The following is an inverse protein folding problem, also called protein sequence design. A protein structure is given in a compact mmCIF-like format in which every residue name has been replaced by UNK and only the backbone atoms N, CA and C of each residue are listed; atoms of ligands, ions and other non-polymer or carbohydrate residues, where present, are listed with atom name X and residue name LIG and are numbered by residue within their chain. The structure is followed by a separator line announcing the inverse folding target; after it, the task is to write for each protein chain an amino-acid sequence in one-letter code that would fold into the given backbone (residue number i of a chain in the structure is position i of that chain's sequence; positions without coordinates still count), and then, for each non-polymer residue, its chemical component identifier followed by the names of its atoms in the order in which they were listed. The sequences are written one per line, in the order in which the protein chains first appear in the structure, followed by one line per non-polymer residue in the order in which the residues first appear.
data_IF_335569457103
#
_entry.id   IF_335569457103
#
_cell.length_a   1.000
_cell.length_b   1.000
_cell.length_c   1.000
_cell.angle_alpha   90.00
_cell.angle_beta   90.00
_cell.angle_gamma   90.00
#
_symmetry.space_group_name_H-M   'P 1'
#
loop_
_entity.id
_entity.type
_entity.pdbx_description
1 polymer ?
#
# COMPACT_ATOMS: atom_id res chain seq x y z
N UNK A 1 27.89 4.73 16.04
CA UNK A 1 28.54 3.91 15.35
C UNK A 1 27.61 2.58 14.59
N UNK A 2 27.67 2.79 13.33
CA UNK A 2 26.72 2.24 12.98
C UNK A 2 27.29 0.83 12.20
N UNK A 3 26.80 -0.02 12.87
CA UNK A 3 27.29 -1.40 13.18
C UNK A 3 26.30 -1.81 11.17
N UNK A 4 27.53 -2.51 10.07
CA UNK A 4 27.19 -2.62 8.96
C UNK A 4 26.18 -4.03 9.06
N UNK A 5 25.25 -4.50 8.84
CA UNK A 5 24.57 -5.58 8.69
C UNK A 5 25.04 -6.28 7.14
N UNK A 6 25.28 -7.73 7.29
CA UNK A 6 25.84 -8.36 5.84
C UNK A 6 24.50 -9.07 6.01
N UNK A 7 24.33 -8.57 4.40
CA UNK A 7 23.38 -9.35 3.81
C UNK A 7 23.54 -10.68 2.55
N UNK A 8 22.89 -12.03 3.15
CA UNK A 8 23.47 -12.62 2.73
C UNK A 8 22.60 -13.51 1.03
N UNK A 9 20.74 -13.57 2.08
CA UNK A 9 19.84 -13.97 1.23
C UNK A 9 18.90 -13.21 1.48
N UNK A 10 17.75 -13.03 0.17
CA UNK A 10 16.17 -13.25 0.85
C UNK A 10 15.24 -14.15 0.80
N UNK A 11 16.03 -15.06 0.36
CA UNK A 11 15.43 -16.39 0.34
C UNK A 11 14.89 -16.90 1.96
N UNK A 12 13.90 -16.91 2.22
CA UNK A 12 13.68 -17.89 3.73
C UNK A 12 13.98 -19.14 3.74
N UNK A 13 14.09 -20.16 2.90
CA UNK A 13 14.91 -21.57 3.40
C UNK A 13 16.54 -21.42 3.40
N UNK A 14 17.23 -20.28 2.96
CA UNK A 14 18.60 -20.08 3.05
C UNK A 14 18.84 -19.58 3.94
N UNK A 15 17.99 -18.46 4.73
CA UNK A 15 17.97 -18.18 6.07
C UNK A 15 18.32 -19.10 6.95
N UNK A 16 17.64 -20.30 6.82
CA UNK A 16 17.79 -21.41 7.78
C UNK A 16 19.16 -22.03 7.37
N UNK A 17 19.09 -22.47 5.81
CA UNK A 17 20.53 -23.16 6.03
C UNK A 17 21.72 -22.47 6.23
N UNK A 18 21.64 -21.45 6.19
CA UNK A 18 23.11 -20.39 6.36
C UNK A 18 23.13 -20.02 7.43
N UNK A 19 22.28 -20.43 8.72
CA UNK A 19 22.43 -20.33 9.84
C UNK A 19 22.78 -18.63 10.04
N UNK A 20 22.03 -17.92 9.78
CA UNK A 20 22.35 -16.07 9.72
C UNK A 20 22.12 -16.19 11.50
N UNK A 21 22.68 -15.22 11.96
CA UNK A 21 22.33 -14.29 12.86
C UNK A 21 21.28 -13.34 12.99
N UNK A 22 20.13 -12.83 13.50
CA UNK A 22 18.96 -12.11 13.51
C UNK A 22 19.55 -10.93 13.59
N UNK A 23 19.05 -10.33 12.89
CA UNK A 23 19.49 -8.49 13.05
C UNK A 23 18.68 -7.59 13.89
N UNK A 24 19.24 -6.78 14.74
CA UNK A 24 18.91 -5.94 15.42
C UNK A 24 18.39 -4.40 15.15
N UNK A 25 16.92 -4.12 14.54
CA UNK A 25 16.91 -2.94 14.21
C UNK A 25 16.65 -1.83 15.12
N UNK A 26 16.00 -2.15 16.28
CA UNK A 26 15.62 -1.71 17.52
C UNK A 26 16.34 -0.49 17.40
N UNK A 27 15.62 0.83 17.73
CA UNK A 27 15.76 2.26 17.98
C UNK A 27 16.94 3.16 16.73
N UNK A 28 17.02 2.18 15.76
CA UNK A 28 17.94 2.49 14.53
C UNK A 28 16.87 3.33 13.20
N UNK A 29 17.24 4.46 13.18
CA UNK A 29 16.16 5.52 11.71
C UNK A 29 16.90 4.81 10.62
N UNK A 30 18.12 4.87 10.15
CA UNK A 30 18.86 4.51 9.01
C UNK A 30 19.71 3.17 9.24
N UNK A 31 18.95 1.92 9.44
CA UNK A 31 19.78 1.03 9.62
C UNK A 31 20.05 0.60 7.98
N UNK A 32 21.95 -0.09 7.59
CA UNK A 32 22.28 -0.35 6.70
C UNK A 32 22.57 -1.40 6.86
N UNK A 33 22.35 -2.19 5.33
CA UNK A 33 22.43 -3.36 4.80
C UNK A 33 24.02 -3.42 3.84
N UNK A 34 24.86 -4.24 4.26
CA UNK A 34 26.14 -4.87 2.70
C UNK A 34 25.56 -6.34 2.43
N UNK A 35 25.91 -5.78 1.13
CA UNK A 35 25.86 -7.33 0.42
C UNK A 35 27.05 -6.93 -0.59
N UNK A 36 27.65 -8.60 -0.41
CA UNK A 36 29.06 -8.37 -1.34
C UNK A 36 28.33 -9.11 -2.70
N UNK A 37 28.83 -8.47 -4.32
CA UNK A 37 28.66 -9.20 -5.13
C UNK A 37 29.67 -10.13 -5.63
N UNK A 38 29.39 -10.98 -6.63
CA UNK A 38 30.59 -12.07 -7.29
C UNK A 38 31.91 -11.03 -7.54
N UNK A 39 31.58 -10.10 -7.72
CA UNK A 39 33.33 -9.24 -8.11
C UNK A 39 33.62 -8.50 -6.95
N UNK A 40 33.35 -8.64 -5.54
CA UNK A 40 33.65 -8.32 -4.53
C UNK A 40 33.16 -6.58 -4.32
N UNK A 41 32.65 -6.51 -5.05
CA UNK A 41 31.95 -5.60 -4.86
C UNK A 41 30.64 -4.96 -3.71
N UNK A 42 30.84 -4.51 -2.79
CA UNK A 42 29.82 -3.71 -2.26
C UNK A 42 28.87 -2.88 -2.33
N UNK A 43 27.60 -3.52 -2.28
CA UNK A 43 26.58 -3.06 -2.66
C UNK A 43 25.50 -2.35 -1.22
N UNK A 44 25.53 -1.37 -0.82
CA UNK A 44 24.72 -0.57 0.33
C UNK A 44 23.15 -0.50 0.11
N UNK A 45 22.60 -0.78 0.83
CA UNK A 45 21.19 -0.72 1.02
C UNK A 45 20.60 -0.22 2.73
N UNK A 46 20.10 1.01 2.36
CA UNK A 46 19.47 1.51 3.59
C UNK A 46 17.74 1.66 3.63
N UNK A 47 17.02 1.14 5.05
CA UNK A 47 15.85 1.33 5.17
C UNK A 47 15.50 2.03 5.56
N UNK A 48 13.93 2.13 5.72
CA UNK A 48 13.25 3.33 7.30
C UNK A 48 12.14 2.48 7.83
N UNK A 49 11.83 2.53 9.04
CA UNK A 49 10.75 2.66 9.28
C UNK A 49 9.40 2.92 9.04
N UNK A 50 9.50 4.54 8.55
CA UNK A 50 8.73 5.39 8.31
C UNK A 50 9.43 6.12 7.71
N UNK A 51 9.03 7.08 6.67
CA UNK A 51 9.14 8.10 5.57
C UNK A 51 9.57 9.55 6.75
N UNK A 52 9.87 10.50 6.40
CA UNK A 52 10.24 11.96 7.18
C UNK A 52 9.02 12.17 7.87
N UNK A 53 9.52 12.77 8.70
CA UNK A 53 8.40 13.50 9.09
C UNK A 53 8.55 15.09 8.74
N UNK A 54 7.58 16.21 9.06
CA UNK A 54 7.04 17.38 8.51
C UNK A 54 8.43 17.89 8.84
N UNK A 55 9.37 18.37 9.91
CA UNK A 55 10.50 18.28 10.15
C UNK A 55 11.74 17.52 9.55
N UNK A 56 12.05 16.28 8.93
CA UNK A 56 12.67 16.10 7.50
C UNK A 56 13.29 14.74 8.75
N UNK A 57 12.79 14.74 9.94
CA UNK A 57 13.37 13.22 10.52
C UNK A 57 13.34 11.57 10.45
N UNK A 58 13.87 11.01 10.52
CA UNK A 58 13.36 9.47 10.46
C UNK A 58 13.09 8.76 11.87
N UNK A 59 11.78 8.23 11.77
CA UNK A 59 11.53 7.67 12.85
C UNK A 59 12.17 6.24 13.30
N UNK A 60 12.49 5.95 14.10
CA UNK A 60 13.85 4.52 14.38
C UNK A 60 12.61 3.60 14.25
N UNK A 61 13.29 2.47 14.21
CA UNK A 61 12.54 1.05 14.25
C UNK A 61 12.30 1.43 15.60
N UNK A 62 10.96 0.37 16.24
CA UNK A 62 10.21 0.21 17.19
C UNK A 62 11.31 -0.75 18.23
N UNK A 63 10.99 -0.51 19.20
CA UNK A 63 11.45 -1.50 20.17
C UNK A 63 11.93 -3.04 19.82
N UNK A 64 12.20 -3.93 20.30
CA UNK A 64 12.30 -5.87 19.76
C UNK A 64 12.32 -5.49 18.47
N UNK A 65 12.63 -4.78 17.55
CA UNK A 65 13.05 -4.99 15.56
C UNK A 65 13.94 -6.15 15.66
N UNK A 66 14.21 -7.17 16.00
CA UNK A 66 14.98 -8.45 15.69
C UNK A 66 14.69 -9.45 14.92
N UNK A 67 15.33 -9.44 13.87
CA UNK A 67 14.85 -10.63 13.14
C UNK A 67 15.64 -10.33 11.31
N UNK A 68 14.94 -11.13 10.55
CA UNK A 68 15.14 -11.64 9.21
C UNK A 68 14.52 -10.96 7.73
N UNK A 69 15.45 -10.04 7.54
CA UNK A 69 14.63 -9.58 5.84
C UNK A 69 14.77 -10.70 4.72
N UNK A 70 13.53 -10.85 4.31
CA UNK A 70 12.88 -11.50 3.21
C UNK A 70 12.23 -11.01 1.99
N UNK A 71 12.26 -11.35 0.85
CA UNK A 71 11.08 -11.37 0.15
C UNK A 71 10.10 -11.97 0.38
N UNK A 72 9.07 -11.42 -0.21
CA UNK A 72 7.58 -11.99 0.14
C UNK A 72 6.93 -11.74 -1.48
N UNK A 73 5.78 -13.03 -1.65
CA UNK A 73 5.08 -12.78 -2.65
C UNK A 73 3.59 -13.14 -1.59
N UNK A 74 2.87 -12.55 -2.02
CA UNK A 74 1.23 -13.31 -1.83
C UNK A 74 0.63 -14.45 -2.94
N UNK A 75 0.46 -15.77 -2.17
CA UNK A 75 0.03 -16.27 -2.98
C UNK A 75 -1.29 -15.72 -4.20
N UNK A 76 -1.20 -15.83 -5.21
CA UNK A 76 -2.12 -15.32 -6.03
C UNK A 76 -2.24 -14.13 -6.35
N UNK A 77 -1.18 -13.47 -5.89
CA UNK A 77 -0.92 -11.81 -6.48
C UNK A 77 0.21 -12.01 -7.41
N UNK A 78 -0.40 -10.85 -8.57
CA UNK A 78 0.58 -10.76 -9.75
C UNK A 78 2.33 -10.49 -8.95
N UNK A 79 3.23 -11.25 -9.83
CA UNK A 79 4.90 -10.91 -9.69
C UNK A 79 5.44 -9.73 -9.13
N UNK A 80 4.64 -8.62 -9.89
CA UNK A 80 5.05 -7.23 -9.49
C UNK A 80 4.55 -6.72 -7.81
N UNK A 81 3.91 -7.73 -7.48
CA UNK A 81 3.55 -7.29 -5.87
C UNK A 81 4.24 -7.59 -4.99
N UNK A 82 4.87 -8.23 -5.19
CA UNK A 82 6.21 -9.15 -4.33
C UNK A 82 6.78 -7.70 -3.33
N UNK A 83 7.39 -8.18 -2.67
CA UNK A 83 8.07 -7.18 -1.66
C UNK A 83 8.62 -7.37 -0.70
N UNK A 84 9.74 -6.59 -0.37
CA UNK A 84 10.61 -6.81 0.95
C UNK A 84 9.79 -6.38 2.59
N UNK A 85 9.66 -8.09 3.34
CA UNK A 85 9.31 -7.71 4.94
C UNK A 85 10.62 -7.90 5.66
N UNK A 86 10.47 -8.04 7.06
CA UNK A 86 10.85 -7.63 8.08
C UNK A 86 10.14 -9.21 8.82
N UNK A 87 10.35 -10.03 9.42
CA UNK A 87 10.23 -11.61 9.98
C UNK A 87 10.52 -11.13 11.45
N UNK A 88 10.19 -11.12 12.39
CA UNK A 88 10.60 -11.01 13.64
C UNK A 88 10.80 -12.64 14.41
N UNK A 89 12.40 -12.94 14.91
CA UNK A 89 12.35 -13.74 15.48
C UNK A 89 13.70 -13.90 15.81
N UNK A 90 14.12 -14.40 17.18
CA UNK A 90 15.56 -14.63 17.59
C UNK A 90 16.41 -16.01 16.41
N UNK A 91 15.60 -17.00 15.87
CA UNK A 91 17.02 -17.96 15.41
C UNK A 91 16.02 -17.97 13.94
N UNK A 92 16.88 -18.47 12.93
CA UNK A 92 16.55 -18.93 12.06
C UNK A 92 15.36 -20.10 11.75
N UNK A 93 15.70 -21.17 12.89
CA UNK A 93 14.44 -22.62 12.97
C UNK A 93 13.17 -21.96 13.40
N UNK A 94 13.10 -20.66 14.05
CA UNK A 94 11.57 -19.52 14.43
C UNK A 94 10.95 -19.41 13.34
N UNK A 95 11.64 -19.25 12.31
CA UNK A 95 10.84 -17.99 11.44
C UNK A 95 9.98 -18.16 10.88
N UNK A 96 9.22 -19.37 10.94
CA UNK A 96 7.58 -19.81 10.55
C UNK A 96 6.57 -19.62 11.47
N UNK A 97 7.42 -19.28 13.39
CA UNK A 97 6.66 -19.22 14.00
C UNK A 97 6.62 -17.61 14.48
N UNK A 98 7.86 -16.78 13.74
CA UNK A 98 7.98 -15.53 13.83
C UNK A 98 6.81 -14.83 13.11
N UNK A 99 6.66 -13.34 13.52
CA UNK A 99 5.35 -12.33 13.00
C UNK A 99 6.27 -11.30 12.25
N UNK A 100 5.75 -11.09 10.92
CA UNK A 100 6.39 -10.03 10.33
C UNK A 100 5.69 -8.71 11.48
N UNK A 101 7.24 -7.65 11.10
CA UNK A 101 7.36 -6.38 11.95
C UNK A 101 5.82 -5.49 11.35
N UNK A 102 5.26 -4.88 11.64
CA UNK A 102 4.01 -4.28 11.86
C UNK A 102 4.30 -2.97 11.18
N UNK A 103 3.62 -2.33 10.17
CA UNK A 103 3.54 -1.14 9.84
C UNK A 103 3.31 -0.01 10.51
N UNK A 104 3.53 1.23 10.58
CA UNK A 104 3.06 2.15 11.26
C UNK A 104 1.74 2.42 11.68
N UNK A 105 0.84 2.08 11.02
CA UNK A 105 -0.54 1.85 11.64
C UNK A 105 -1.08 0.63 12.39
N UNK A 106 -0.32 -0.52 12.52
CA UNK A 106 -0.35 -1.47 13.06
C UNK A 106 -1.26 -2.28 11.84
N UNK A 107 -2.01 -2.12 10.63
CA UNK A 107 -2.76 -2.75 9.72
C UNK A 107 -2.51 -3.77 9.36
N UNK A 108 -0.95 -3.96 9.02
CA UNK A 108 -0.40 -5.04 8.08
C UNK A 108 0.93 -4.67 8.45
N UNK A 109 1.67 -5.51 7.84
CA UNK A 109 3.00 -5.94 7.60
C UNK A 109 3.63 -4.42 6.87
N UNK A 110 5.00 -4.35 7.78
CA UNK A 110 5.65 -3.36 7.42
C UNK A 110 6.68 -3.98 6.24
N UNK A 111 6.46 -3.57 4.90
CA UNK A 111 7.01 -3.62 3.91
C UNK A 111 7.72 -2.92 2.78
N UNK A 112 8.68 -3.06 1.96
CA UNK A 112 9.08 -2.33 0.85
C UNK A 112 8.77 -2.83 -0.52
N UNK A 113 7.72 -2.25 -1.55
CA UNK A 113 7.27 -3.36 -2.81
C UNK A 113 8.79 -3.25 -3.41
N UNK A 114 8.28 -4.26 -4.65
CA UNK A 114 9.27 -4.25 -5.48
C UNK A 114 10.15 -3.36 -6.20
N UNK A 115 8.74 -2.65 -6.75
CA UNK A 115 9.26 -1.52 -7.67
C UNK A 115 10.08 -0.57 -7.34
N UNK A 116 9.77 -0.03 -5.58
CA UNK A 116 10.70 0.60 -4.68
C UNK A 116 12.29 0.29 -5.02
N UNK A 117 12.20 -1.02 -4.29
CA UNK A 117 13.55 -1.92 -4.64
C UNK A 117 14.36 -1.46 -5.79
N UNK A 118 13.54 -1.88 -7.11
CA UNK A 118 14.30 -2.00 -8.50
C UNK A 118 14.88 -0.33 -8.74
N UNK A 119 13.79 0.35 -8.27
CA UNK A 119 14.23 2.17 -8.73
C UNK A 119 14.95 2.77 -8.16
N UNK A 120 15.23 2.57 -6.73
CA UNK A 120 15.89 3.29 -6.22
C UNK A 120 17.77 2.94 -5.42
N UNK A 121 17.99 3.89 -6.16
CA UNK A 121 19.89 3.33 -5.97
C UNK A 121 20.03 3.02 -3.86
N UNK A 122 19.16 3.87 -3.27
CA UNK A 122 19.26 3.27 -1.33
C UNK A 122 19.15 1.54 -1.50
N UNK A 123 18.35 1.11 -2.22
CA UNK A 123 18.05 -0.49 -2.48
C UNK A 123 18.82 -1.11 -3.16
N UNK A 124 19.85 -0.94 -3.59
CA UNK A 124 21.02 -1.65 -5.06
C UNK A 124 21.05 -2.79 -4.00
N UNK A 125 21.38 -3.10 -2.50
CA UNK A 125 21.64 -4.42 -2.49
C UNK A 125 20.82 -5.13 -2.50
N UNK A 126 19.29 -4.88 -2.22
CA UNK A 126 18.15 -5.70 -2.20
C UNK A 126 17.85 -5.97 -3.54
N UNK A 127 17.91 -5.38 -4.88
CA UNK A 127 17.81 -5.53 -6.28
C UNK A 127 18.71 -6.78 -6.77
N UNK A 128 20.23 -6.64 -6.05
CA UNK A 128 20.96 -7.10 -6.73
C UNK A 128 20.63 -8.94 -6.01
N UNK A 129 20.34 -9.45 -4.73
CA UNK A 129 20.10 -10.52 -4.25
C UNK A 129 18.66 -10.92 -5.21
N UNK A 130 17.16 -9.82 -5.39
CA UNK A 130 16.58 -10.43 -6.28
C UNK A 130 16.89 -10.99 -7.44
N UNK A 131 17.93 -10.34 -8.06
CA UNK A 131 17.97 -10.53 -9.40
C UNK A 131 19.23 -12.34 -9.37
N UNK A 132 20.34 -12.26 -8.10
CA UNK A 132 21.05 -13.10 -8.52
C UNK A 132 20.29 -14.35 -7.96
N UNK A 133 19.63 -14.48 -6.62
CA UNK A 133 18.64 -15.91 -6.23
C UNK A 133 17.51 -16.08 -6.95
N UNK A 134 17.67 -15.43 -8.28
CA UNK A 134 16.09 -15.62 -8.98
C UNK A 134 14.77 -15.34 -8.32
N UNK A 135 14.69 -14.54 -7.22
CA UNK A 135 13.24 -14.24 -7.01
C UNK A 135 12.56 -13.88 -7.58
N UNK A 136 13.11 -12.87 -8.34
CA UNK A 136 12.27 -12.26 -9.73
C UNK A 136 12.50 -12.25 -10.58
N UNK A 137 11.70 -12.91 -11.82
CA UNK A 137 12.27 -12.46 -12.88
C UNK A 137 13.27 -11.12 -13.78
N UNK A 138 14.51 -11.81 -14.42
CA UNK A 138 15.01 -10.66 -14.93
C UNK A 138 14.23 -9.34 -15.69
N UNK A 139 13.42 -10.30 -16.97
CA UNK A 139 12.52 -9.50 -17.38
C UNK A 139 11.36 -8.67 -16.78
N UNK A 140 10.74 -9.06 -16.00
CA UNK A 140 10.24 -8.29 -14.68
C UNK A 140 11.05 -6.67 -13.97
N UNK A 141 11.98 -7.44 -13.85
CA UNK A 141 12.85 -6.24 -13.14
C UNK A 141 13.19 -5.38 -13.91
N UNK A 142 13.35 -5.63 -15.61
CA UNK A 142 13.58 -4.70 -16.75
C UNK A 142 12.14 -4.07 -16.98
N UNK A 143 10.91 -4.27 -16.76
CA UNK A 143 10.00 -3.74 -17.21
C UNK A 143 9.79 -3.03 -15.88
N UNK A 144 9.80 -3.25 -14.66
CA UNK A 144 9.33 -2.18 -13.36
C UNK A 144 10.98 -1.15 -13.70
N UNK A 145 11.53 -1.14 -14.14
CA UNK A 145 12.94 0.20 -14.32
C UNK A 145 11.95 1.00 -15.56
N UNK A 146 11.27 0.67 -16.21
CA UNK A 146 10.69 1.28 -17.33
C UNK A 146 9.26 1.84 -17.32
N UNK A 147 8.82 1.61 -16.34
CA UNK A 147 7.71 1.81 -15.87
C UNK A 147 7.53 3.69 -15.22
N UNK A 148 7.15 4.57 -15.86
CA UNK A 148 6.80 6.00 -15.66
C UNK A 148 6.26 6.15 -14.26
N UNK A 149 6.56 5.43 -13.51
CA UNK A 149 6.16 5.63 -11.94
C UNK A 149 6.28 6.89 -10.91
N UNK A 150 5.40 7.85 -11.16
CA UNK A 150 5.67 9.17 -10.31
C UNK A 150 5.44 8.96 -8.55
N UNK A 151 5.20 8.36 -7.69
CA UNK A 151 5.14 8.33 -6.42
C UNK A 151 4.93 7.31 -5.36
N UNK A 152 5.13 7.44 -4.48
CA UNK A 152 5.52 6.77 -3.08
C UNK A 152 4.34 5.95 -2.27
N UNK A 153 3.19 6.25 -2.72
CA UNK A 153 2.04 5.69 -2.45
C UNK A 153 1.97 4.17 -2.73
N UNK A 154 0.81 3.75 -2.12
CA UNK A 154 0.56 2.15 -1.96
C UNK A 154 0.04 1.52 -3.33
N UNK A 155 0.54 0.64 -3.88
CA UNK A 155 -0.25 0.79 -5.20
C UNK A 155 -1.15 -0.66 -5.22
N UNK A 156 -2.42 -0.79 -6.03
CA UNK A 156 -3.03 -1.26 -5.97
C UNK A 156 -2.94 -2.24 -7.49
N UNK A 157 -3.05 -3.64 -7.07
CA UNK A 157 -2.33 -4.45 -8.42
C UNK A 157 -3.80 -5.25 -9.63
N UNK A 158 -4.98 -4.65 -8.61
CA UNK A 158 -6.40 -5.19 -9.08
C UNK A 158 -7.10 -3.60 -8.77
N UNK A 159 -8.16 -3.05 -9.73
CA UNK A 159 -8.90 -1.95 -8.99
C UNK A 159 -10.36 -1.99 -8.05
N UNK A 160 -10.49 -3.53 -7.82
CA UNK A 160 -11.35 -3.85 -6.68
C UNK A 160 -10.74 -4.83 -5.62
N UNK A 161 -9.20 -4.47 -5.64
CA UNK A 161 -8.45 -4.53 -4.14
C UNK A 161 -8.68 -3.98 -3.40
N UNK A 162 -8.69 -4.76 -1.87
CA UNK A 162 -9.15 -3.70 -0.58
C UNK A 162 -7.64 -2.75 -0.74
N UNK A 163 -8.54 -1.27 0.17
CA UNK A 163 -7.25 -0.37 0.50
C UNK A 163 -7.44 0.27 1.75
N UNK A 164 -6.95 0.87 2.45
CA UNK A 164 -6.89 1.58 3.27
C UNK A 164 -7.07 2.90 3.38
N UNK A 165 -7.98 3.89 3.90
CA UNK A 165 -8.56 5.19 3.71
C UNK A 165 -8.71 5.92 5.00
N UNK A 166 -8.60 6.82 4.88
CA UNK A 166 -9.27 7.63 6.35
C UNK A 166 -10.18 8.52 6.18
N UNK A 167 -11.37 8.40 6.65
CA UNK A 167 -12.79 9.02 6.30
C UNK A 167 -12.49 10.80 6.53
N UNK A 168 -11.66 11.32 7.08
CA UNK A 168 -11.45 12.47 7.35
C UNK A 168 -10.93 13.17 6.32
N UNK A 169 -10.15 12.44 5.54
CA UNK A 169 -9.17 12.43 4.05
C UNK A 169 -10.08 13.62 2.97
N UNK A 170 -9.53 14.43 2.16
CA UNK A 170 -9.79 15.05 0.90
C UNK A 170 -9.63 14.34 -0.24
N UNK A 171 -8.34 13.88 -0.09
CA UNK A 171 -8.28 12.81 -1.08
C UNK A 171 -7.67 11.63 -1.06
N UNK A 172 -7.89 10.44 -1.50
CA UNK A 172 -8.01 9.32 -1.85
C UNK A 172 -6.95 9.03 -3.00
N UNK A 173 -5.48 8.59 -2.58
CA UNK A 173 -4.86 8.46 -3.51
C UNK A 173 -3.83 6.72 -3.82
N UNK A 174 -3.61 6.71 -5.30
CA UNK A 174 -3.06 5.24 -5.01
C UNK A 174 -2.64 5.18 -6.94
N UNK A 175 -1.76 4.19 -6.57
CA UNK A 175 -1.16 3.86 -8.08
C UNK A 175 -1.58 2.85 -8.50
N UNK A 176 -2.54 2.32 -10.24
CA UNK A 176 -2.83 1.05 -9.91
C UNK A 176 -1.82 0.72 -11.18
N UNK A 177 -0.79 -0.54 -10.64
CA UNK A 177 0.19 -0.82 -11.09
C UNK A 177 0.16 -2.04 -11.46
N UNK A 178 0.44 -2.45 -13.08
CA UNK A 178 0.86 -3.93 -13.73
C UNK A 178 2.47 -3.97 -14.36
N UNK A 179 2.52 -4.71 -14.45
CA UNK A 179 4.14 -4.94 -15.28
C UNK A 179 4.28 -4.08 -16.45
N UNK A 180 3.15 -3.38 -16.91
CA UNK A 180 3.02 -3.05 -18.82
C UNK A 180 2.41 -1.62 -18.09
N UNK A 181 1.73 -1.04 -17.14
CA UNK A 181 1.27 0.19 -17.00
C UNK A 181 1.18 0.75 -14.99
N UNK A 182 1.03 1.78 -15.72
CA UNK A 182 1.28 2.75 -14.04
C UNK A 182 -0.21 3.83 -14.52
N UNK A 183 -1.47 3.65 -13.77
CA UNK A 183 -1.79 4.72 -13.48
C UNK A 183 -2.30 5.63 -12.45
N UNK A 184 -2.00 6.57 -12.46
CA UNK A 184 -2.28 7.48 -11.05
C UNK A 184 -4.04 7.42 -11.06
N UNK A 185 -4.53 7.49 -9.68
CA UNK A 185 -5.59 7.36 -9.50
C UNK A 185 -6.02 8.12 -8.13
N UNK A 186 -6.74 9.14 -8.52
CA UNK A 186 -6.93 10.68 -7.36
C UNK A 186 -8.49 10.54 -6.89
N UNK A 187 -8.78 10.42 -6.40
CA UNK A 187 -10.35 10.42 -5.89
C UNK A 187 -10.57 11.70 -4.97
N UNK A 188 -11.48 12.64 -5.21
CA UNK A 188 -11.42 13.94 -4.67
C UNK A 188 -12.89 14.09 -3.90
N UNK A 189 -13.18 14.32 -2.94
CA UNK A 189 -14.24 15.00 -2.00
C UNK A 189 -15.35 13.63 -1.66
N UNK A 190 -14.71 12.24 -1.47
CA UNK A 190 -15.38 10.79 -1.59
C UNK A 190 -16.08 10.97 -0.08
N UNK A 191 -15.38 12.16 0.70
CA UNK A 191 -15.92 11.87 2.20
C UNK A 191 -16.64 13.33 2.62
N UNK A 192 -16.73 14.11 1.40
CA UNK A 192 -16.94 15.52 1.68
C UNK A 192 -18.14 15.76 1.56
N UNK A 193 -18.60 16.91 2.98
CA UNK A 193 -20.24 17.42 2.51
C UNK A 193 -19.92 18.83 2.17
N UNK A 194 -20.57 19.63 1.21
CA UNK A 194 -20.87 20.79 1.62
C UNK A 194 -21.82 21.36 2.58
N UNK A 195 -21.90 22.09 3.43
CA UNK A 195 -22.53 22.83 4.40
C UNK A 195 -23.11 23.77 3.77
N UNK A 196 -24.19 24.99 4.35
CA UNK A 196 -24.61 26.29 3.89
C UNK A 196 -23.47 27.26 3.72
N UNK A 197 -23.71 27.89 2.95
CA UNK A 197 -22.37 29.25 2.94
C UNK A 197 -21.14 28.43 2.08
N UNK A 198 -20.61 27.63 2.04
CA UNK A 198 -19.78 26.65 0.78
C UNK A 198 -19.06 26.37 2.34
N UNK A 199 -18.69 25.68 3.37
CA UNK A 199 -18.09 25.31 4.27
C UNK A 199 -18.02 24.37 3.75
N UNK A 200 -17.06 23.37 3.58
CA UNK A 200 -16.49 21.93 2.89
C UNK A 200 -16.19 21.56 4.43
N UNK A 201 -16.78 19.72 5.00
CA UNK A 201 -16.58 19.68 6.21
C UNK A 201 -16.71 17.92 5.69
N UNK A 202 -15.56 17.14 7.08
CA UNK A 202 -16.02 15.50 6.89
C UNK A 202 -16.42 14.99 8.20
N UNK A 203 -17.53 14.92 7.79
CA UNK A 203 -18.42 14.04 9.03
C UNK A 203 -18.44 13.21 10.54
N UNK A 204 -17.41 12.44 9.58
CA UNK A 204 -16.63 11.24 9.98
C UNK A 204 -15.23 11.44 9.96
N UNK A 205 -14.61 10.92 11.00
CA UNK A 205 -13.04 10.33 11.29
C UNK A 205 -13.19 9.27 11.16
N UNK A 206 -12.31 8.70 11.47
CA UNK A 206 -11.48 6.87 11.66
C UNK A 206 -10.90 6.00 10.21
N UNK A 207 -10.34 5.39 10.32
CA UNK A 207 -9.90 4.62 9.20
C UNK A 207 -10.15 3.40 9.05
N UNK A 208 -10.47 2.83 7.77
CA UNK A 208 -11.63 2.05 6.83
C UNK A 208 -10.54 1.14 6.09
N UNK A 209 -11.39 0.01 6.06
CA UNK A 209 -10.53 -0.88 5.15
C UNK A 209 -11.90 -0.77 3.85
N UNK A 210 -11.48 -0.39 2.61
CA UNK A 210 -12.50 -0.40 1.92
C UNK A 210 -12.12 -1.02 0.05
N UNK A 211 -13.05 -1.37 -0.76
CA UNK A 211 -12.61 -1.80 -2.04
C UNK A 211 -13.99 -0.96 -3.06
N UNK A 212 -13.58 -1.13 -3.74
CA UNK A 212 -14.28 -0.93 -5.35
C UNK A 212 -15.26 -1.69 -5.76
N UNK A 213 -16.30 -1.75 -5.79
CA UNK A 213 -17.08 -2.48 -6.49
C UNK A 213 -17.74 -2.56 -7.64
N UNK A 214 -18.06 -3.06 -8.99
CA UNK A 214 -18.52 -3.20 -9.85
C UNK A 214 -20.47 -2.81 -9.36
N UNK A 215 -20.58 -1.70 -9.87
CA UNK A 215 -22.24 -1.33 -9.16
C UNK A 215 -23.24 -2.60 -10.09
N UNK A 216 -24.08 -2.83 -9.37
CA UNK A 216 -25.26 -3.47 -9.63
C UNK A 216 -26.18 -2.99 -10.14
N UNK A 217 -26.06 -1.80 -10.06
CA UNK A 217 -27.56 -1.46 -10.01
C UNK A 217 -28.18 -1.46 -12.16
N UNK A 218 -28.87 -1.74 -12.26
CA UNK A 218 -29.78 -1.65 -13.69
C UNK A 218 -29.47 -0.28 -14.88
N UNK A 219 -29.22 1.05 -14.33
CA UNK A 219 -29.54 2.26 -14.95
C UNK A 219 -27.51 2.40 -15.17
N UNK A 220 -26.43 1.71 -14.05
CA UNK A 220 -25.72 1.61 -14.57
C UNK A 220 -25.00 0.73 -15.72
N UNK A 221 -25.63 -0.18 -16.00
CA UNK A 221 -25.39 -1.58 -17.19
C UNK A 221 -24.35 -0.89 -18.39
N UNK A 222 -24.83 0.37 -18.87
CA UNK A 222 -24.28 1.30 -19.97
C UNK A 222 -23.05 1.56 -19.44
N UNK A 223 -22.80 2.25 -18.15
CA UNK A 223 -21.95 2.86 -17.55
C UNK A 223 -20.60 2.43 -16.28
N UNK A 224 -19.67 2.34 -17.31
CA UNK A 224 -18.76 1.85 -16.14
C UNK A 224 -18.57 1.92 -14.50
N UNK A 225 -19.30 1.84 -14.15
CA UNK A 225 -20.19 2.46 -12.54
C UNK A 225 -18.88 1.79 -11.59
N UNK A 226 -18.72 2.21 -10.67
CA UNK A 226 -17.78 1.72 -9.11
C UNK A 226 -18.66 2.05 -8.06
N UNK A 227 -19.03 0.96 -6.93
CA UNK A 227 -19.28 2.11 -5.75
C UNK A 227 -18.18 1.59 -4.48
N UNK A 228 -18.07 2.11 -3.63
CA UNK A 228 -17.03 2.10 -2.82
C UNK A 228 -17.64 1.18 -1.19
N UNK A 229 -17.38 0.04 -1.14
CA UNK A 229 -17.59 -0.39 -0.55
C UNK A 229 -16.79 -0.51 0.99
N UNK A 230 -17.13 -0.51 2.06
CA UNK A 230 -16.68 -0.64 3.44
C UNK A 230 -16.79 -2.09 3.53
N UNK A 231 -15.42 -2.81 4.23
CA UNK A 231 -15.15 -3.61 4.43
C UNK A 231 -15.24 -3.87 5.94
N UNK A 232 -14.04 -3.15 6.70
CA UNK A 232 -13.59 -3.40 8.40
C UNK A 232 -13.24 -1.78 8.89
N UNK A 233 -13.89 -1.47 9.71
CA UNK A 233 -13.07 -0.69 10.25
C UNK A 233 -11.93 -0.83 11.43
N UNK A 234 -10.93 0.00 10.95
CA UNK A 234 -9.66 -0.26 11.37
C UNK A 234 -9.21 0.85 12.80
N UNK A 235 -10.08 1.91 12.82
CA UNK A 235 -10.48 2.33 13.98
C UNK A 235 -11.84 2.91 14.39
N UNK A 236 -12.25 3.27 15.44
CA UNK A 236 -13.76 3.53 15.62
C UNK A 236 -13.84 4.99 14.62
N UNK A 237 -15.16 4.72 14.24
CA UNK A 237 -15.80 5.42 13.35
C UNK A 237 -16.61 7.03 13.88
N UNK A 238 -16.20 7.81 13.82
CA UNK A 238 -16.80 8.96 14.87
C UNK A 238 -17.65 10.22 13.98
N UNK A 239 -18.55 10.66 14.28
CA UNK A 239 -19.18 11.31 13.95
C UNK A 239 -18.25 13.06 14.99
N UNK A 240 -17.70 13.48 13.80
CA UNK A 240 -17.22 14.78 14.48
C UNK A 240 -17.94 16.43 14.00
N UNK A 241 -19.37 15.95 13.63
CA UNK A 241 -19.77 17.15 12.80
C UNK A 241 -21.15 17.35 14.40
N UNK A 242 -21.38 18.37 15.07
CA UNK A 242 -22.44 18.50 15.46
C UNK A 242 -23.88 18.58 15.39
N UNK A 243 -24.75 17.69 16.00
CA UNK A 243 -26.15 17.37 14.96
C UNK A 243 -26.35 17.49 13.94
N UNK A 244 -25.02 16.45 13.41
CA UNK A 244 -24.93 16.06 11.61
C UNK A 244 -26.14 15.44 10.95
N UNK A 245 -26.69 16.51 9.88
CA UNK A 245 -28.04 16.10 9.59
C UNK A 245 -28.19 14.78 8.58
N UNK A 246 -26.71 13.97 9.12
CA UNK A 246 -26.35 12.42 8.35
C UNK A 246 -26.57 12.59 6.43
N UNK A 247 -26.24 13.78 6.46
CA UNK A 247 -26.29 13.98 4.20
C UNK A 247 -25.50 12.83 3.58
N UNK A 248 -24.40 12.31 4.68
CA UNK A 248 -23.89 11.10 4.41
C UNK A 248 -23.88 9.88 5.17
N UNK A 249 -24.63 8.95 4.95
CA UNK A 249 -24.80 7.93 5.57
C UNK A 249 -23.49 7.04 6.42
N UNK A 250 -24.27 7.40 8.36
CA UNK A 250 -23.22 6.52 8.95
C UNK A 250 -22.65 4.98 8.09
N UNK A 251 -21.01 5.17 8.05
CA UNK A 251 -20.53 4.33 7.19
C UNK A 251 -20.95 2.81 8.59
N UNK A 252 -21.16 1.86 7.22
CA UNK A 252 -21.27 0.38 7.76
C UNK A 252 -20.46 -0.91 7.06
N UNK A 253 -19.85 -1.75 8.19
CA UNK A 253 -19.59 -2.46 7.56
C UNK A 253 -20.48 -3.54 6.24
N UNK A 254 -19.79 -3.81 5.18
CA UNK A 254 -21.25 -4.58 4.25
C UNK A 254 -21.13 -3.33 3.33
N UNK A 255 -21.76 -2.52 3.80
CA UNK A 255 -22.41 -1.26 3.15
C UNK A 255 -21.85 -0.29 2.07
N UNK A 256 -22.61 0.28 0.77
CA UNK A 256 -21.55 1.14 0.37
C UNK A 256 -22.05 1.93 0.52
N UNK A 257 -20.60 3.54 0.24
CA UNK A 257 -21.19 4.92 0.75
C UNK A 257 -22.20 5.42 0.05
N UNK A 258 -23.16 6.09 0.99
CA UNK A 258 -24.60 6.85 0.32
C UNK A 258 -24.52 7.98 0.84
N UNK A 259 -25.28 8.68 0.48
CA UNK A 259 -25.34 10.22 0.29
C UNK A 259 -26.68 10.29 0.06
N UNK A 260 -27.23 11.81 0.84
CA UNK A 260 -28.38 11.73 0.88
C UNK A 260 -28.98 12.66 -0.19
N UNK A 261 -29.72 12.53 -1.29
CA UNK A 261 -30.33 13.54 -2.16
C UNK A 261 -31.74 14.19 -1.35
N UNK A 262 -30.94 15.88 -1.49
CA UNK A 262 -31.81 16.48 -0.75
C UNK A 262 -33.11 16.87 -1.30
N UNK A 263 -33.18 16.14 -2.71
CA UNK A 263 -34.37 16.56 -3.30
C UNK A 263 -35.35 15.69 -2.88
N UNK A 264 -34.83 14.23 -3.26
CA UNK A 264 -35.73 13.12 -3.30
C UNK A 264 -35.90 12.35 -1.34
N UNK A 265 -35.36 13.39 -0.96
CA UNK A 265 -34.92 12.52 0.43
C UNK A 265 -34.56 11.11 0.51
N UNK A 266 -34.13 10.46 -0.71
CA UNK A 266 -33.62 9.33 -0.38
C UNK A 266 -31.99 9.08 -0.64
N UNK A 267 -31.35 7.95 0.03
CA UNK A 267 -29.91 7.73 0.30
C UNK A 267 -29.70 7.23 -1.07
N UNK A 268 -28.65 7.59 -1.78
CA UNK A 268 -28.37 7.07 -3.00
C UNK A 268 -26.71 6.38 -2.61
N UNK A 269 -26.36 5.51 -3.66
CA UNK A 269 -25.41 5.45 -3.52
C UNK A 269 -24.08 5.99 -4.02
N UNK A 270 -23.04 6.50 -3.71
CA UNK A 270 -21.92 7.57 -4.21
C UNK A 270 -21.31 6.53 -5.48
N UNK A 271 -21.47 6.94 -6.66
CA UNK A 271 -20.61 6.49 -7.81
C UNK A 271 -19.62 7.11 -8.24
N UNK A 272 -18.83 6.32 -8.93
CA UNK A 272 -17.40 6.42 -9.55
C UNK A 272 -17.87 5.81 -11.21
N UNK A 273 -18.17 7.26 -11.88
CA UNK A 273 -18.35 6.85 -13.52
C UNK A 273 -17.40 7.17 -13.78
N UNK A 274 -16.56 5.96 -14.54
CA UNK A 274 -15.12 5.76 -14.79
C UNK A 274 -14.88 6.89 -16.15
N UNK A 275 -16.32 6.56 -17.14
CA UNK A 275 -16.01 7.84 -17.88
C UNK A 275 -15.72 9.48 -17.65
N UNK A 276 -16.26 9.95 -16.53
CA UNK A 276 -16.42 11.06 -16.46
C UNK A 276 -15.31 11.72 -15.63
N UNK A 277 -14.62 10.90 -15.26
CA UNK A 277 -12.75 10.75 -14.31
C UNK A 277 -12.03 11.14 -15.36
N UNK A 278 -11.10 12.18 -14.78
CA UNK A 278 -9.76 12.60 -15.13
C UNK A 278 -8.75 11.28 -15.41
N UNK A 279 -8.35 10.91 -16.49
CA UNK A 279 -7.82 9.21 -16.23
C UNK A 279 -8.06 8.34 -16.47
N UNK A 280 -9.95 8.14 -16.64
CA UNK A 280 -10.38 7.21 -16.39
C UNK A 280 -10.87 6.04 -17.97
N UNK A 281 -10.11 7.09 -19.08
CA UNK A 281 -9.48 6.03 -19.96
C UNK A 281 -8.47 4.53 -19.43
N UNK A 282 -7.36 5.47 -18.86
CA UNK A 282 -6.57 5.03 -18.13
C UNK A 282 -6.86 3.71 -17.41
N UNK A 283 -7.49 4.07 -16.65
CA UNK A 283 -8.27 3.13 -15.64
C UNK A 283 -8.92 1.73 -16.18
N UNK A 284 -10.01 2.00 -17.45
CA UNK A 284 -10.69 1.38 -18.22
C UNK A 284 -9.51 0.49 -18.97
N UNK A 285 -8.83 0.72 -19.22
CA UNK A 285 -7.52 0.29 -20.16
C UNK A 285 -6.96 -1.04 -19.38
N UNK A 286 -6.84 -0.47 -17.93
CA UNK A 286 -6.00 -1.35 -16.92
C UNK A 286 -6.98 -2.44 -16.61
N UNK A 287 -8.16 -2.08 -16.28
CA UNK A 287 -9.15 -3.26 -15.82
C UNK A 287 -9.88 -4.37 -17.03
N UNK A 288 -9.34 -3.82 -18.47
CA UNK A 288 -9.96 -4.33 -19.58
C UNK A 288 -10.93 -4.40 -20.08
N UNK A 289 -11.68 -2.83 -19.43
CA UNK A 289 -13.22 -2.45 -20.21
C UNK A 289 -12.91 -1.31 -21.43
N UNK A 290 -14.00 -1.75 -22.33
CA UNK A 290 -13.93 -0.66 -22.96
C UNK A 290 -14.71 0.50 -22.56
N UNK A 291 -13.50 1.69 -22.68
CA UNK A 291 -14.21 2.95 -22.39
C UNK A 291 -15.04 3.72 -22.84
#
# INVERSE_FOLDING_TARGET
DSRKRLLLTLHPRRILQLGLEAQDLSGNSHPRFATLTASKKILNSEIRYLGRNTHGDSFPFPPNTKGYMYYHLDNGSPLIAGELRMRICDAPSDFERGHDLPDIEGFGPWSIPLYTLVRRKSYAGFGYLLSQEKLVDADLLSDIRRLPLRSFERPLYDFEQPFITDLSQHKINFTLLSRKVSVQVVIQHSFEQTLSGSIVCYPYAGKIEARFIRSPLPEDADHPTYLMQFLKFLTPIQCVIPEYQLRIRRPQIGDVLQRLDIRTGVYRPWKYVLRERAGGKAIADFIGIEP
#
